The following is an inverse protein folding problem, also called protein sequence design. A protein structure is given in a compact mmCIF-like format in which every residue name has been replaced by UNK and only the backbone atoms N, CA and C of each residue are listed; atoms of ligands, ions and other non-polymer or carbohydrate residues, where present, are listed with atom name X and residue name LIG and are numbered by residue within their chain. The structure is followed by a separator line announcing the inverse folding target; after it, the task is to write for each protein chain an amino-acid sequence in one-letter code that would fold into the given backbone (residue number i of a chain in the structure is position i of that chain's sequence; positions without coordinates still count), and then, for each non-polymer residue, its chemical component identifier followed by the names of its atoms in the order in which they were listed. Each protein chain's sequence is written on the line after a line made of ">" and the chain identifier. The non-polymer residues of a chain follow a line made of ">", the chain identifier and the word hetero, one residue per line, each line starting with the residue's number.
data_IF_516594408098
#
_entry.id   IF_516594408098
#
_cell.length_a   1.000
_cell.length_b   1.000
_cell.length_c   1.000
_cell.angle_alpha   90.00
_cell.angle_beta   90.00
_cell.angle_gamma   90.00
#
_symmetry.space_group_name_H-M   'P 1'
#
loop_
_entity.id
_entity.type
_entity.pdbx_description
1 polymer ?
#
# COMPACT_ATOMS: atom_id res chain seq x y z
N UNK A 1 2.11 -10.11 14.47
CA UNK A 1 1.89 -8.94 13.79
C UNK A 1 1.96 -9.68 12.01
N UNK A 2 1.31 -9.79 11.32
CA UNK A 2 1.49 -10.22 9.62
C UNK A 2 1.86 -9.05 8.76
N UNK A 3 2.61 -8.99 8.06
CA UNK A 3 3.10 -8.38 7.66
C UNK A 3 2.82 -7.70 5.97
N UNK A 4 2.48 -6.76 5.71
CA UNK A 4 1.36 -6.29 4.55
C UNK A 4 2.85 -6.37 2.92
N UNK A 5 2.19 -7.09 2.34
CA UNK A 5 3.35 -7.20 1.22
C UNK A 5 2.73 -8.79 0.29
N UNK A 6 3.42 -8.77 -1.44
CA UNK A 6 2.94 -9.48 -2.00
C UNK A 6 3.26 -11.20 -1.99
N UNK A 7 4.02 -11.42 -0.54
CA UNK A 7 4.39 -12.35 -0.22
C UNK A 7 3.50 -13.92 0.46
N UNK A 8 3.18 -14.51 0.32
CA UNK A 8 2.50 -15.72 1.05
C UNK A 8 2.91 -16.15 2.56
N UNK A 9 2.38 -15.85 3.38
CA UNK A 9 2.38 -16.49 4.23
C UNK A 9 1.54 -18.08 4.51
N UNK A 10 2.65 -18.90 5.38
CA UNK A 10 1.77 -20.17 5.13
C UNK A 10 1.74 -21.17 6.53
N UNK A 11 0.77 -21.64 6.50
CA UNK A 11 0.72 -22.43 7.68
C UNK A 11 0.05 -23.76 7.87
N UNK A 12 0.22 -24.50 8.79
CA UNK A 12 -0.45 -25.94 8.92
C UNK A 12 -0.92 -25.97 10.57
N UNK A 13 -2.47 -25.98 10.48
CA UNK A 13 -3.23 -26.06 11.61
C UNK A 13 -3.40 -27.86 11.55
N UNK A 14 -2.37 -28.47 12.99
CA UNK A 14 -3.08 -29.80 12.74
C UNK A 14 -4.49 -29.82 14.31
N UNK A 15 -4.78 -30.92 14.10
CA UNK A 15 -5.75 -31.47 14.78
C UNK A 15 -5.65 -33.07 14.58
N UNK A 16 -6.10 -33.95 16.12
CA UNK A 16 -5.55 -35.24 16.16
C UNK A 16 -6.31 -36.19 14.99
N UNK A 17 -6.66 -35.84 14.20
CA UNK A 17 -7.28 -36.74 13.10
C UNK A 17 -7.20 -35.85 11.68
N UNK A 18 -6.81 -34.96 11.55
CA UNK A 18 -6.88 -33.74 10.35
C UNK A 18 -5.49 -32.93 10.06
N UNK A 19 -5.29 -32.51 9.37
CA UNK A 19 -4.60 -31.26 8.79
C UNK A 19 -4.89 -30.26 7.81
N UNK A 20 -4.91 -28.64 7.54
CA UNK A 20 -5.21 -27.98 7.05
C UNK A 20 -4.42 -27.18 6.68
N UNK A 21 -3.78 -27.25 5.75
CA UNK A 21 -2.36 -26.22 5.10
C UNK A 21 -3.18 -24.90 4.48
N UNK A 22 -2.75 -23.76 4.48
CA UNK A 22 -3.40 -23.07 4.16
C UNK A 22 -2.05 -21.89 3.73
N UNK A 23 -2.53 -20.66 3.21
CA UNK A 23 -1.99 -19.47 2.96
C UNK A 23 -2.82 -18.27 2.92
N UNK A 24 -2.09 -17.19 3.70
CA UNK A 24 -3.13 -16.31 3.43
C UNK A 24 -1.48 -14.78 3.25
N UNK A 25 -2.41 -13.77 2.66
CA UNK A 25 -1.69 -12.28 2.61
C UNK A 25 -2.51 -11.51 3.00
N UNK A 26 -1.91 -10.37 3.35
CA UNK A 26 -2.16 -8.93 3.26
C UNK A 26 -2.06 -8.08 2.08
N UNK A 27 -2.30 -7.48 0.78
CA UNK A 27 -2.19 -6.58 0.18
C UNK A 27 -3.14 -5.48 -0.02
N UNK A 28 -2.07 -4.62 0.09
CA UNK A 28 -3.03 -2.66 0.44
C UNK A 28 -3.82 -2.59 -1.41
N UNK A 29 -5.04 -2.08 -1.29
CA UNK A 29 -5.66 -1.73 -2.17
C UNK A 29 -4.67 -0.39 -3.42
N UNK A 30 -5.37 -0.51 -4.48
CA UNK A 30 -5.08 0.52 -5.06
C UNK A 30 -4.46 1.91 -4.93
N UNK A 31 -3.49 2.06 -4.76
CA UNK A 31 -3.49 3.74 -4.19
C UNK A 31 -3.10 4.03 -2.50
N UNK A 32 -3.26 2.70 -1.72
CA UNK A 32 -3.12 2.22 -0.69
C UNK A 32 -1.59 2.67 0.12
N UNK A 33 -1.04 2.34 0.68
CA UNK A 33 0.79 2.39 1.16
C UNK A 33 0.91 2.75 2.81
N UNK A 34 1.73 2.25 2.86
CA UNK A 34 2.43 2.11 4.13
C UNK A 34 2.04 0.74 4.65
N UNK A 35 3.05 0.25 6.37
CA UNK A 35 2.28 -1.00 6.89
C UNK A 35 1.10 -1.31 7.38
N UNK A 36 0.31 -0.34 7.15
CA UNK A 36 -1.31 -0.61 7.42
C UNK A 36 -2.20 -0.59 6.33
N UNK A 37 -1.66 0.14 4.98
CA UNK A 37 -2.24 0.22 4.10
C UNK A 37 -2.87 1.53 4.10
N UNK A 38 -3.17 2.73 4.97
CA UNK A 38 -3.67 3.82 5.58
C UNK A 38 -3.22 4.83 4.76
N UNK A 39 -1.82 4.61 4.12
CA UNK A 39 -1.54 5.65 3.17
C UNK A 39 -2.23 5.95 2.04
N UNK A 40 -2.82 6.98 1.71
CA UNK A 40 -3.81 6.93 0.42
C UNK A 40 -3.12 7.99 -0.43
N UNK A 41 -2.20 7.83 -1.62
CA UNK A 41 -1.79 8.76 -2.55
C UNK A 41 -1.80 7.78 -3.81
N UNK A 42 -2.80 8.45 -4.76
CA UNK A 42 -3.22 8.75 -6.30
C UNK A 42 -2.62 9.87 -6.80
N UNK A 43 -1.65 9.68 -7.92
CA UNK A 43 -1.27 10.52 -8.90
C UNK A 43 -2.04 11.35 -9.58
N UNK A 44 -1.92 12.49 -9.39
CA UNK A 44 -2.82 13.86 -10.38
C UNK A 44 -2.10 15.07 -10.89
N UNK A 45 -2.72 15.28 -11.36
CA UNK A 45 -2.24 16.31 -12.28
C UNK A 45 -3.67 17.41 -13.16
N UNK A 46 -4.19 17.94 -12.05
CA UNK A 46 -5.00 19.07 -12.29
C UNK A 46 -5.15 20.44 -11.48
N UNK A 47 -6.12 21.04 -11.34
CA UNK A 47 -6.12 22.16 -10.35
C UNK A 47 -6.34 22.06 -9.19
N UNK A 48 -6.03 20.75 -8.48
CA UNK A 48 -5.97 20.61 -7.09
C UNK A 48 -4.64 19.75 -7.02
N UNK A 49 -3.76 19.92 -7.92
CA UNK A 49 -2.54 18.93 -7.30
C UNK A 49 -1.52 18.40 -8.64
N UNK A 50 -0.48 18.06 -8.60
CA UNK A 50 0.22 18.38 -9.80
C UNK A 50 1.76 17.12 -9.05
N UNK A 51 1.13 16.01 -8.83
CA UNK A 51 2.97 15.38 -8.34
C UNK A 51 2.21 13.71 -8.46
N UNK A 52 3.54 12.59 -8.48
CA UNK A 52 3.02 11.55 -8.87
C UNK A 52 2.96 10.70 -6.97
N UNK A 53 3.30 9.65 -7.34
CA UNK A 53 3.51 8.81 -5.80
C UNK A 53 4.77 8.17 -5.30
N UNK A 54 5.34 7.97 -4.39
CA UNK A 54 6.54 7.39 -4.36
C UNK A 54 5.75 5.75 -3.64
N UNK A 55 6.69 5.12 -3.38
CA UNK A 55 6.42 3.35 -2.80
C UNK A 55 5.70 3.43 -1.30
N UNK A 56 5.99 4.54 -0.66
CA UNK A 56 5.60 5.26 0.63
C UNK A 56 4.52 5.59 0.79
N UNK A 57 3.93 5.84 -0.59
CA UNK A 57 2.32 6.98 -0.77
C UNK A 57 2.90 8.38 -0.30
N UNK A 58 4.09 8.89 -0.53
CA UNK A 58 4.33 10.01 -0.19
C UNK A 58 4.00 10.65 -1.96
N UNK A 59 3.37 12.53 -1.58
CA UNK A 59 3.64 13.15 -3.00
C UNK A 59 4.94 13.65 -3.34
N UNK A 60 5.14 13.21 -4.76
CA UNK A 60 6.38 13.56 -5.67
C UNK A 60 5.60 14.99 -6.38
N UNK A 61 5.98 16.31 -5.82
CA UNK A 61 5.70 17.18 -6.80
C UNK A 61 5.87 17.35 -8.34
N UNK A 62 5.37 17.64 -9.04
CA UNK A 62 5.86 17.37 -10.94
C UNK A 62 7.14 19.10 -10.97
N UNK A 63 8.17 19.04 -11.97
CA UNK A 63 8.61 20.32 -11.79
C UNK A 63 7.61 21.48 -11.89
N UNK A 64 8.28 22.53 -10.84
CA UNK A 64 7.78 23.88 -11.45
C UNK A 64 6.69 23.87 -10.31
N UNK A 65 6.09 22.79 -9.54
CA UNK A 65 5.20 22.99 -8.41
C UNK A 65 5.99 22.59 -6.76
N UNK A 66 5.20 22.91 -6.19
CA UNK A 66 5.32 22.98 -4.92
C UNK A 66 4.37 22.68 -3.66
N UNK A 67 4.31 23.19 -2.38
CA UNK A 67 3.03 23.08 -1.37
C UNK A 67 2.88 21.46 -0.88
N UNK A 68 2.17 21.52 -0.35
CA UNK A 68 1.67 20.07 0.54
C UNK A 68 0.98 18.99 -0.80
N UNK A 69 0.44 19.26 -1.22
CA UNK A 69 -0.47 19.12 -2.32
C UNK A 69 -0.14 19.21 -3.83
N UNK A 70 1.10 20.25 -3.47
CA UNK A 70 1.66 20.01 -5.16
C UNK A 70 0.94 20.97 -6.29
N UNK A 71 0.01 22.26 -5.65
CA UNK A 71 -0.26 22.63 -6.33
C UNK A 71 -0.45 24.92 -6.62
N UNK A 72 1.07 24.96 -5.88
CA UNK A 72 1.77 26.53 -5.64
C UNK A 72 3.09 26.28 -6.45
#
# INVERSE_FOLDING_TARGET
>A
RLAVGEDWSQDVHREDQSQLRFSYRVVCDEFYHGEECSDFCRPRNDAFGHFNCDAAGNRICLPGWKGDYCAE
#
